data_IF_214350188104
#
_entry.id   IF_214350188104
#
_cell.length_a   1.000
_cell.length_b   1.000
_cell.length_c   1.000
_cell.angle_alpha   90.00
_cell.angle_beta   90.00
_cell.angle_gamma   90.00
#
_symmetry.space_group_name_H-M   'P 1'
#
loop_
_entity.id
_entity.type
_entity.pdbx_description
1 polymer ?
#
# COMPACT_ATOMS: atom_id res chain seq x y z
N UNK A 1 -10.44 23.93 22.09
CA UNK A 1 -9.48 23.55 23.27
C UNK A 1 -8.46 22.92 22.34
N UNK A 2 -7.52 23.96 22.70
CA UNK A 2 -6.14 22.99 21.94
C UNK A 2 -5.21 22.11 22.75
N UNK A 3 -5.34 20.96 22.82
CA UNK A 3 -4.83 20.02 23.27
C UNK A 3 -3.10 19.89 22.95
N UNK A 4 -2.06 20.12 23.58
CA UNK A 4 -1.00 20.55 23.03
C UNK A 4 -0.32 18.94 22.60
N UNK A 5 -0.58 17.59 22.60
CA UNK A 5 -0.76 16.52 21.82
C UNK A 5 -1.62 16.30 20.66
N UNK A 6 -1.05 16.28 19.96
CA UNK A 6 -1.74 15.55 18.25
C UNK A 6 -1.35 14.20 17.82
N UNK A 7 -2.16 13.96 17.28
CA UNK A 7 -2.77 12.27 17.03
C UNK A 7 -2.75 12.06 15.52
N UNK A 8 -1.88 11.59 14.84
CA UNK A 8 -1.89 11.35 13.41
C UNK A 8 -2.02 9.86 13.09
N UNK A 9 -2.44 9.05 11.91
CA UNK A 9 -2.31 7.82 11.44
C UNK A 9 -1.54 7.93 9.84
N UNK A 10 -1.11 7.11 10.35
CA UNK A 10 -0.17 6.26 8.63
C UNK A 10 -0.17 5.29 8.01
N UNK A 11 -1.59 4.76 7.12
CA UNK A 11 -1.40 3.95 6.87
C UNK A 11 -0.72 3.65 5.26
N UNK A 12 -0.33 2.46 5.22
CA UNK A 12 0.22 1.96 3.76
C UNK A 12 0.31 0.46 3.98
N UNK A 13 0.71 0.02 2.60
CA UNK A 13 0.18 -1.69 2.38
C UNK A 13 1.60 -2.51 2.74
N UNK A 14 1.69 -3.44 2.21
CA UNK A 14 3.06 -4.38 2.71
C UNK A 14 4.43 -4.04 2.35
N UNK A 15 5.09 -3.61 3.76
CA UNK A 15 6.79 -3.42 3.36
C UNK A 15 7.19 -4.64 2.50
N UNK A 16 7.98 -4.20 1.23
CA UNK A 16 8.62 -5.47 0.80
C UNK A 16 9.82 -5.60 1.48
N UNK A 17 10.82 -6.56 1.33
CA UNK A 17 11.58 -6.91 2.09
C UNK A 17 11.61 -6.68 3.17
N UNK A 18 9.94 -7.00 3.80
CA UNK A 18 10.06 -7.16 5.45
C UNK A 18 10.41 -8.34 5.95
N UNK A 19 11.01 -9.10 7.32
CA UNK A 19 10.93 -10.51 8.03
C UNK A 19 9.72 -10.94 7.70
N UNK A 20 10.17 -12.39 7.07
CA UNK A 20 8.54 -12.94 6.82
C UNK A 20 7.77 -13.05 5.38
N UNK A 21 8.35 -11.69 4.45
CA UNK A 21 7.61 -11.57 3.40
C UNK A 21 7.57 -12.40 2.54
N UNK A 22 6.99 -12.41 1.21
CA UNK A 22 6.77 -13.96 0.67
C UNK A 22 7.64 -13.82 -0.91
N UNK A 23 8.54 -12.90 -0.77
CA UNK A 23 9.32 -12.48 -1.68
C UNK A 23 11.03 -13.32 -1.57
N UNK A 24 11.94 -13.58 -0.24
CA UNK A 24 12.48 -14.34 0.35
C UNK A 24 12.26 -16.14 0.01
N UNK A 25 11.01 -16.20 0.22
CA UNK A 25 10.11 -17.71 0.46
C UNK A 25 10.13 -18.17 -0.98
N UNK A 26 9.82 -17.04 -2.04
CA UNK A 26 9.77 -17.80 -3.74
C UNK A 26 11.26 -17.99 -4.10
N UNK A 27 11.66 -16.54 -3.65
CA UNK A 27 13.73 -17.00 -4.12
C UNK A 27 14.22 -18.26 -3.69
N UNK A 28 13.94 -18.65 -2.12
CA UNK A 28 14.15 -19.65 -2.11
C UNK A 28 13.86 -21.21 -2.59
N UNK A 29 12.88 -20.86 -2.83
CA UNK A 29 11.86 -22.38 -3.78
C UNK A 29 12.23 -22.53 -4.42
N UNK A 30 12.56 -21.43 -5.51
CA UNK A 30 12.62 -21.34 -6.98
C UNK A 30 14.39 -22.06 -7.09
N UNK A 31 15.06 -21.88 -6.18
CA UNK A 31 16.52 -22.38 -6.18
C UNK A 31 16.44 -23.36 -5.74
N UNK A 32 15.95 -24.41 -5.10
CA UNK A 32 15.17 -25.37 -4.91
C UNK A 32 15.06 -26.11 -6.30
N UNK A 33 14.13 -25.87 -7.18
CA UNK A 33 13.65 -26.43 -8.07
C UNK A 33 11.92 -26.84 -7.64
N UNK A 34 11.62 -25.68 -6.79
CA UNK A 34 10.40 -26.62 -6.05
C UNK A 34 9.37 -25.30 -6.56
N UNK A 35 8.05 -25.76 -6.77
CA UNK A 35 6.60 -25.24 -7.40
C UNK A 35 6.55 -24.31 -5.97
N UNK A 36 6.44 -22.68 -6.74
CA UNK A 36 6.12 -21.57 -5.45
C UNK A 36 4.60 -21.34 -5.33
N UNK A 37 4.03 -21.99 -4.32
CA UNK A 37 2.83 -21.42 -3.56
C UNK A 37 2.01 -20.12 -3.66
N UNK A 38 1.11 -20.27 -4.64
CA UNK A 38 0.50 -18.59 -4.29
C UNK A 38 -0.88 -19.21 -3.80
N UNK A 39 -1.28 -18.21 -3.40
CA UNK A 39 -2.53 -18.43 -2.10
C UNK A 39 -3.72 -18.21 -2.83
N UNK A 40 -3.92 -17.00 -4.20
CA UNK A 40 -4.77 -16.91 -5.21
C UNK A 40 -4.22 -16.11 -6.07
N UNK A 41 -4.27 -16.24 -7.67
CA UNK A 41 -3.43 -15.93 -8.88
C UNK A 41 -4.27 -14.56 -8.73
N UNK A 42 -5.79 -14.11 -8.23
CA UNK A 42 -6.29 -13.04 -8.64
C UNK A 42 -5.65 -11.67 -7.71
N UNK A 43 -4.81 -12.13 -6.69
CA UNK A 43 -4.64 -11.36 -5.58
C UNK A 43 -3.70 -10.36 -6.21
N UNK A 44 -3.64 -8.85 -5.73
CA UNK A 44 -3.22 -7.92 -5.33
C UNK A 44 -2.65 -7.13 -4.47
N UNK A 45 -1.30 -6.74 -4.46
CA UNK A 45 -1.12 -5.76 -2.80
C UNK A 45 -0.41 -4.84 -3.40
N UNK A 46 -0.28 -3.66 -2.78
CA UNK A 46 0.25 -2.53 -2.30
C UNK A 46 1.71 -2.30 -2.41
N UNK A 47 2.63 -1.86 -3.47
CA UNK A 47 3.67 -1.94 -2.85
C UNK A 47 4.84 -0.58 -2.91
N UNK A 48 5.25 -0.50 -1.39
CA UNK A 48 6.16 0.19 -0.72
C UNK A 48 7.24 -0.32 -0.35
N UNK A 49 8.41 0.26 -0.81
CA UNK A 49 9.97 -0.35 0.10
C UNK A 49 9.94 0.57 1.28
N UNK A 50 10.68 -0.43 2.34
CA UNK A 50 10.87 -0.05 3.64
C UNK A 50 11.86 1.86 3.20
N UNK A 51 12.54 2.15 3.10
CA UNK A 51 12.68 3.41 3.41
C UNK A 51 11.48 4.63 2.25
N UNK A 52 10.80 4.30 1.41
CA UNK A 52 9.67 5.44 1.52
C UNK A 52 8.36 4.72 2.34
N UNK A 53 8.73 3.95 2.93
CA UNK A 53 6.99 4.22 4.30
C UNK A 53 8.02 4.73 5.56
N UNK A 54 9.12 4.79 5.47
CA UNK A 54 9.84 5.29 6.44
C UNK A 54 9.39 7.20 6.32
N UNK A 55 10.34 7.18 5.04
CA UNK A 55 9.86 8.41 4.49
C UNK A 55 8.57 9.01 4.83
N UNK A 56 7.99 8.56 4.27
CA UNK A 56 6.40 8.91 4.23
C UNK A 56 5.94 9.44 5.65
N UNK A 57 6.08 8.20 6.89
CA UNK A 57 6.07 8.97 7.88
C UNK A 57 6.36 10.05 8.78
N UNK A 58 7.82 10.62 8.32
CA UNK A 58 8.28 11.72 8.63
C UNK A 58 7.50 12.88 8.13
N UNK A 59 7.33 12.76 6.37
CA UNK A 59 6.35 13.92 5.83
C UNK A 59 5.25 13.96 6.18
N UNK A 60 4.41 12.96 7.15
CA UNK A 60 3.14 13.13 7.08
C UNK A 60 3.53 13.75 8.89
N UNK A 61 4.22 13.48 9.84
CA UNK A 61 4.76 14.05 11.38
C UNK A 61 4.78 15.48 10.85
N UNK A 62 5.63 15.89 9.92
CA UNK A 62 5.84 17.45 9.86
C UNK A 62 4.35 18.14 9.17
N UNK A 63 3.62 17.30 8.34
CA UNK A 63 2.10 18.02 7.93
C UNK A 63 1.29 17.72 9.06
N UNK A 64 1.28 17.07 9.98
CA UNK A 64 -0.09 16.94 10.71
C UNK A 64 -0.55 18.10 11.89
N UNK A 65 -2.18 18.09 11.80
CA UNK A 65 -2.70 19.14 12.65
C UNK A 65 -3.40 18.03 13.67
N UNK A 66 -3.31 17.07 13.75
CA UNK A 66 -3.92 16.21 14.08
C UNK A 66 -5.51 15.73 13.89
N UNK A 67 -5.86 14.40 14.24
CA UNK A 67 -6.82 13.26 13.48
C UNK A 67 -6.77 13.11 12.05
N UNK A 68 -5.91 13.21 11.24
CA UNK A 68 -5.60 12.89 10.09
C UNK A 68 -5.01 11.46 10.13
N UNK A 69 -5.86 10.46 8.64
CA UNK A 69 -5.39 9.88 8.00
C UNK A 69 -4.47 9.80 6.66
N UNK A 70 -3.45 9.75 6.99
CA UNK A 70 -2.33 9.95 6.03
C UNK A 70 -2.12 8.01 4.92
N UNK A 71 -2.03 8.59 4.07
CA UNK A 71 -1.91 7.10 2.72
C UNK A 71 -1.35 7.52 2.02
N UNK A 72 -0.29 7.10 1.58
CA UNK A 72 0.77 7.04 0.00
C UNK A 72 -0.07 6.64 -1.08
N UNK A 73 0.05 7.47 -2.20
CA UNK A 73 0.13 7.46 -3.45
C UNK A 73 1.07 6.07 -3.70
N UNK A 74 0.73 4.65 -3.99
CA UNK A 74 1.58 4.19 -4.42
C UNK A 74 0.72 2.93 -5.39
N UNK A 75 1.80 2.44 -6.47
CA UNK A 75 2.02 1.32 -6.91
C UNK A 75 1.13 -0.13 -6.67
N UNK A 76 0.04 -0.73 -7.86
CA UNK A 76 0.06 -2.13 -6.88
C UNK A 76 0.90 -2.98 -7.83
N UNK A 77 0.59 -4.16 -7.29
CA UNK A 77 1.51 -5.15 -8.04
C UNK A 77 0.28 -6.57 -8.22
N UNK A 78 0.39 -7.15 -9.18
CA UNK A 78 -0.35 -8.80 -9.26
C UNK A 78 0.54 -9.67 -8.45
N UNK A 79 0.14 -10.67 -7.82
CA UNK A 79 1.34 -11.65 -7.29
C UNK A 79 1.62 -12.97 -8.04
N UNK A 80 1.17 -12.68 -9.60
CA UNK A 80 1.66 -13.14 -10.89
C UNK A 80 2.87 -12.68 -11.36
N UNK A 81 3.12 -11.18 -11.38
CA UNK A 81 4.16 -10.37 -11.95
C UNK A 81 4.59 -10.07 -10.93
N UNK A 82 4.63 -10.93 -9.59
CA UNK A 82 5.76 -10.87 -8.83
C UNK A 82 6.43 -12.07 -9.13
N UNK A 83 5.83 -13.43 -9.53
CA UNK A 83 6.41 -14.50 -9.20
C UNK A 83 7.22 -14.44 -10.31
N UNK A 84 6.67 -14.02 -11.62
CA UNK A 84 7.81 -13.67 -12.90
C UNK A 84 9.10 -12.35 -12.46
N UNK A 85 8.96 -11.67 -12.15
CA UNK A 85 10.32 -10.73 -11.62
C UNK A 85 11.16 -11.36 -10.76
N UNK A 86 10.58 -12.20 -9.52
CA UNK A 86 10.97 -13.05 -8.67
C UNK A 86 12.03 -14.48 -9.14
N UNK A 87 11.61 -15.53 -9.95
CA UNK A 87 11.58 -16.70 -10.68
C UNK A 87 10.84 -16.70 -11.99
N UNK A 88 11.54 -16.13 -13.17
CA UNK A 88 10.87 -16.28 -14.42
C UNK A 88 10.90 -17.72 -14.60
N UNK A 89 9.72 -18.03 -15.05
CA UNK A 89 8.96 -19.49 -15.59
C UNK A 89 9.34 -20.44 -14.62
N UNK A 90 9.16 -19.73 -13.13
CA UNK A 90 8.78 -20.79 -11.98
C UNK A 90 6.91 -21.65 -12.61
N UNK A 91 7.11 -22.75 -11.94
CA UNK A 91 6.01 -23.53 -11.66
C UNK A 91 5.14 -23.15 -10.50
N UNK A 92 3.95 -22.43 -10.52
CA UNK A 92 3.27 -22.05 -9.40
C UNK A 92 2.16 -23.00 -9.06
N UNK A 93 1.18 -23.25 -7.99
CA UNK A 93 0.16 -24.08 -7.41
C UNK A 93 -0.51 -23.59 -6.59
N UNK A 94 -1.82 -23.38 -6.51
CA UNK A 94 -2.43 -22.80 -5.59
C UNK A 94 -3.26 -22.88 -4.15
N UNK A 95 -2.47 -22.29 -3.06
CA UNK A 95 -3.16 -23.02 -1.55
C UNK A 95 -3.96 -22.64 -0.93
N UNK A 96 -4.88 -21.63 -2.02
CA UNK A 96 -6.12 -21.31 -1.36
C UNK A 96 -5.95 -20.26 -0.39
N UNK A 97 -6.83 -19.22 0.16
CA UNK A 97 -7.07 -18.35 0.42
C UNK A 97 -6.90 -18.54 1.90
N UNK A 98 -6.14 -17.77 2.92
CA UNK A 98 -6.26 -17.95 4.32
C UNK A 98 -6.58 -17.41 4.73
N UNK A 99 -7.36 -18.00 6.28
CA UNK A 99 -8.27 -16.96 7.36
C UNK A 99 -8.16 -15.93 7.72
N UNK A 100 -8.71 -14.97 7.08
CA UNK A 100 -8.37 -13.27 7.26
C UNK A 100 -7.54 -13.15 5.97
N UNK A 101 -7.08 -13.51 5.37
CA UNK A 101 -6.15 -12.87 4.15
C UNK A 101 -7.98 -12.34 3.08
N UNK A 102 -7.27 -10.99 2.44
CA UNK A 102 -7.64 -9.91 1.11
C UNK A 102 -7.70 -10.89 -0.02
N UNK A 103 -8.74 -10.81 -0.83
CA UNK A 103 -7.93 -11.15 -1.97
C UNK A 103 -6.99 -9.93 -2.82
N UNK A 104 -7.86 -8.78 -2.46
CA UNK A 104 -7.33 -7.33 -2.82
C UNK A 104 -7.36 -6.73 -1.45
N UNK A 105 -5.57 -5.61 -1.06
CA UNK A 105 -6.02 -4.72 -0.15
C UNK A 105 -6.89 -3.22 -0.67
N UNK A 106 -7.01 -2.87 0.54
CA UNK A 106 -8.23 -1.97 0.64
C UNK A 106 -7.08 -0.57 1.98
N UNK A 107 -7.46 0.53 1.37
CA UNK A 107 -6.38 1.57 2.38
C UNK A 107 -7.63 2.57 2.38
N UNK A 108 -7.98 2.98 1.77
CA UNK A 108 -9.56 3.91 2.11
C UNK A 108 -10.73 3.23 1.67
N UNK A 109 -11.58 2.89 2.18
CA UNK A 109 -13.37 3.06 1.87
C UNK A 109 -14.26 3.35 0.98
N UNK A 110 -15.22 2.99 0.73
CA UNK A 110 -15.65 3.99 -0.09
C UNK A 110 -16.78 5.24 1.12
N UNK A 111 -16.74 4.55 2.20
CA UNK A 111 -17.31 5.36 3.65
C UNK A 111 -16.82 6.47 3.61
N UNK A 112 -15.22 6.93 3.83
CA UNK A 112 -14.02 7.71 3.71
C UNK A 112 -14.13 8.73 3.07
N UNK A 113 -14.51 8.79 1.61
CA UNK A 113 -14.43 9.43 0.27
C UNK A 113 -14.88 10.78 0.57
N UNK A 114 -15.92 11.20 1.30
CA UNK A 114 -16.21 12.29 1.70
C UNK A 114 -15.43 13.21 2.36
N UNK A 115 -14.66 12.51 3.25
CA UNK A 115 -13.82 12.97 4.01
C UNK A 115 -12.19 13.29 3.17
N UNK A 116 -12.18 12.20 2.36
CA UNK A 116 -10.85 12.17 1.53
C UNK A 116 -10.42 13.35 0.56
N UNK A 117 -8.97 13.84 1.17
CA UNK A 117 -8.28 14.88 -0.14
C UNK A 117 -7.09 14.15 -0.46
N UNK A 118 -7.02 14.58 -2.17
CA UNK A 118 -5.94 13.79 -2.80
C UNK A 118 -4.95 15.07 -3.04
N UNK A 119 -3.68 14.73 -2.30
CA UNK A 119 -2.54 15.32 -2.97
C UNK A 119 -1.41 14.39 -3.77
N UNK A 120 -0.69 15.07 -4.50
CA UNK A 120 -0.05 14.28 -5.56
C UNK A 120 0.85 13.19 -5.68
N UNK A 121 1.47 12.73 -3.84
CA UNK A 121 1.65 11.83 -3.36
C UNK A 121 1.31 11.00 -2.12
N UNK A 122 -0.06 10.97 -2.06
CA UNK A 122 -0.76 10.94 -0.78
C UNK A 122 -2.20 11.32 -0.85
N UNK A 123 -3.25 10.55 -0.04
CA UNK A 123 -4.47 10.64 0.30
C UNK A 123 -4.41 11.91 1.56
N UNK A 124 -5.12 12.38 1.85
CA UNK A 124 -5.45 12.73 3.64
C UNK A 124 -6.90 12.98 4.35
N UNK A 125 -7.22 11.33 4.64
CA UNK A 125 -8.36 11.65 4.95
C UNK A 125 -8.63 12.40 6.26
N UNK A 126 -9.32 13.67 6.45
CA UNK A 126 -9.63 14.43 7.65
C UNK A 126 -10.16 13.94 7.94
N UNK A 127 -10.16 14.72 9.94
CA UNK A 127 -10.61 13.84 11.03
C UNK A 127 -12.39 14.73 10.65
N UNK A 128 -13.03 13.27 11.21
CA UNK A 128 -14.76 13.52 11.55
C UNK A 128 -15.40 15.02 12.49
N UNK A 129 -14.44 15.27 13.49
CA UNK A 129 -14.78 16.22 13.76
C UNK A 129 -13.25 17.12 14.49
N UNK A 130 -13.46 18.72 13.85
CA UNK A 130 -12.72 19.05 13.87
C UNK A 130 -12.08 20.56 14.36
N UNK A 131 -12.68 20.69 15.73
CA UNK A 131 -13.03 21.67 16.80
C UNK A 131 -11.79 22.34 17.02
N UNK A 132 -10.35 22.02 16.94
CA UNK A 132 -9.00 22.80 16.95
C UNK A 132 -8.68 23.93 16.01
N UNK A 133 -9.95 24.05 15.15
CA UNK A 133 -9.39 24.76 13.97
C UNK A 133 -8.54 24.24 12.66
N UNK A 134 -8.26 22.97 12.43
CA UNK A 134 -7.88 22.18 11.42
C UNK A 134 -8.17 23.01 10.06
N UNK A 135 -7.15 22.95 9.22
CA UNK A 135 -7.18 23.73 8.00
C UNK A 135 -6.89 22.15 7.04
N UNK A 136 -7.41 22.23 6.11
CA UNK A 136 -7.06 21.25 4.92
C UNK A 136 -5.84 21.66 4.30
N UNK A 137 -4.83 20.82 4.07
CA UNK A 137 -3.50 21.38 3.39
C UNK A 137 -3.80 22.15 2.28
N UNK A 138 -3.09 22.94 1.63
CA UNK A 138 -3.40 23.59 0.44
C UNK A 138 -3.10 22.57 -0.80
N UNK A 139 -3.14 23.05 -1.99
CA UNK A 139 -2.98 22.05 -3.03
C UNK A 139 -3.41 20.65 -3.07
N UNK A 140 -4.47 20.33 -2.06
CA UNK A 140 -5.59 18.99 -2.17
C UNK A 140 -7.13 19.31 -2.81
N UNK A 141 -7.15 18.25 -3.70
CA UNK A 141 -8.50 18.26 -4.10
C UNK A 141 -9.47 17.23 -3.81
N UNK A 142 -10.61 17.11 -3.44
CA UNK A 142 -11.12 16.09 -2.73
C UNK A 142 -11.36 14.68 -3.95
N UNK A 143 -11.31 13.89 -3.49
CA UNK A 143 -11.63 12.64 -4.01
C UNK A 143 -13.33 12.42 -4.74
N UNK A 144 -13.54 11.62 -5.63
CA UNK A 144 -14.96 11.73 -6.37
C UNK A 144 -15.76 10.71 -5.60
N UNK A 145 -17.28 10.87 -5.41
CA UNK A 145 -18.30 10.66 -4.54
C UNK A 145 -17.83 8.84 -4.47
N UNK A 146 -17.79 8.00 -4.02
CA UNK A 146 -18.05 6.63 -4.01
C UNK A 146 -16.49 6.45 -4.21
N UNK A 147 -15.21 6.87 -4.19
CA UNK A 147 -13.71 6.61 -4.34
C UNK A 147 -13.45 5.56 -3.50
N UNK A 148 -13.29 4.19 -3.65
CA UNK A 148 -12.46 3.66 -2.81
C UNK A 148 -10.59 3.57 -3.25
N UNK A 149 -9.78 3.44 -2.75
CA UNK A 149 -8.33 3.03 -2.63
C UNK A 149 -7.71 1.37 -2.49
N UNK A 150 -8.25 0.93 -3.62
CA UNK A 150 -8.11 -0.54 -3.39
C UNK A 150 -6.79 -1.08 -4.39
N UNK A 151 -5.92 -2.11 -4.13
CA UNK A 151 -5.29 -2.80 -5.09
C UNK A 151 -5.19 -3.38 -6.29
N UNK A 152 -6.62 -3.48 -6.80
CA UNK A 152 -7.51 -4.00 -7.81
C UNK A 152 -7.94 -3.24 -8.93
N UNK A 153 -7.95 -1.98 -7.91
CA UNK A 153 -8.49 -0.75 -8.93
C UNK A 153 -8.19 0.54 -9.18
N UNK A 154 -6.50 0.04 -8.30
CA UNK A 154 -5.35 1.14 -9.25
C UNK A 154 -5.15 2.15 -10.34
N UNK A 155 -4.91 2.99 -10.35
CA UNK A 155 -4.34 3.94 -11.11
C UNK A 155 -2.73 3.63 -11.97
N UNK A 156 -2.19 3.35 -10.55
CA UNK A 156 -0.32 2.99 -11.04
C UNK A 156 -0.13 1.93 -10.42
N UNK A 157 0.96 1.24 -11.86
CA UNK A 157 0.73 -0.47 -11.63
C UNK A 157 2.35 -0.81 -11.80
N UNK A 158 2.93 -1.67 -11.31
CA UNK A 158 4.11 -1.95 -11.43
C UNK A 158 4.07 -2.94 -12.48
N UNK A 159 5.00 -2.88 -13.33
CA UNK A 159 5.50 -3.74 -14.20
C UNK A 159 6.47 -4.79 -13.88
N UNK A 160 6.69 -6.36 -14.47
CA UNK A 160 7.72 -7.31 -14.25
C UNK A 160 8.97 -6.79 -14.16
N UNK A 161 9.33 -5.62 -14.97
CA UNK A 161 10.76 -5.28 -15.57
C UNK A 161 11.03 -4.28 -14.24
N UNK A 162 9.61 -2.91 -14.07
CA UNK A 162 9.76 -1.95 -12.62
C UNK A 162 9.83 -3.04 -11.23
N UNK A 163 9.26 -4.36 -11.11
CA UNK A 163 9.55 -5.36 -10.29
C UNK A 163 11.36 -5.70 -9.75
N UNK A 164 11.58 -6.22 -11.00
CA UNK A 164 13.02 -6.86 -11.04
C UNK A 164 14.23 -5.26 -10.93
N UNK A 165 13.71 -4.19 -10.76
CA UNK A 165 14.50 -3.24 -11.04
C UNK A 165 14.22 -2.96 -8.98
N UNK A 166 13.31 -2.74 -8.64
CA UNK A 166 12.84 -2.40 -7.40
C UNK A 166 13.56 -3.34 -6.43
N UNK A 167 13.65 -4.65 -6.93
CA UNK A 167 13.96 -6.24 -5.96
C UNK A 167 15.32 -6.02 -6.26
N UNK A 168 16.40 -5.44 -7.48
CA UNK A 168 17.85 -5.84 -7.22
C UNK A 168 18.77 -4.53 -6.62
N UNK A 169 17.32 -3.21 -5.86
CA UNK A 169 18.12 -2.28 -5.43
C UNK A 169 18.15 -2.50 -3.84
N UNK A 170 17.63 -3.96 -2.87
CA UNK A 170 17.21 -4.17 -1.68
C UNK A 170 18.48 -5.35 -1.60
#
# INVERSE_FOLDING_TARGET
AHHPTRFAVVRYGNVVGSRGSVVPLFRRLAAEGKSLPITDKRMTRFWITLPQAVQFVVDSFDQMQGGELFVPRIPSMRILDLVEAVAPDATTHEVGIRPGEKLHEEMISLDDSRRTLRAPDRFIVQPTIATWGYQPPADCEPVPDNFAYRSDSNDEWLSVDQLRQVLSEQ
#
